data_IF_614139762130
#
_entry.id   IF_614139762130
#
_cell.length_a   1.000
_cell.length_b   1.000
_cell.length_c   1.000
_cell.angle_alpha   90.00
_cell.angle_beta   90.00
_cell.angle_gamma   90.00
#
_symmetry.space_group_name_H-M   'P 1'
#
loop_
_entity.id
_entity.type
_entity.pdbx_description
1 polymer ?
#
# COMPACT_ATOMS: atom_id res chain seq x y z
N UNK A 1 -22.59 22.87 -66.44
CA UNK A 1 -22.73 22.62 -65.45
C UNK A 1 -21.61 21.74 -65.46
N UNK A 2 -21.39 21.84 -63.93
CA UNK A 2 -20.08 21.04 -63.29
C UNK A 2 -19.65 19.45 -63.84
N UNK A 3 -18.56 19.14 -64.13
CA UNK A 3 -18.04 18.16 -63.09
C UNK A 3 -16.44 17.53 -63.90
N UNK A 4 -15.54 17.82 -63.66
CA UNK A 4 -14.47 17.29 -62.76
C UNK A 4 -13.70 16.19 -63.15
N UNK A 5 -12.48 16.00 -63.05
CA UNK A 5 -11.63 15.00 -62.65
C UNK A 5 -10.88 13.93 -63.54
N UNK A 6 -9.74 14.40 -63.54
CA UNK A 6 -8.77 13.56 -64.53
C UNK A 6 -7.72 13.12 -63.19
N UNK A 7 -7.62 11.49 -64.21
CA UNK A 7 -6.82 10.83 -62.99
C UNK A 7 -5.52 10.41 -63.76
N UNK A 8 -4.79 10.97 -62.90
CA UNK A 8 -3.29 10.78 -63.32
C UNK A 8 -2.83 9.88 -62.27
N UNK A 9 -2.33 8.68 -62.15
CA UNK A 9 -1.83 7.74 -61.49
C UNK A 9 -0.33 8.37 -61.13
N UNK A 10 -0.04 8.13 -59.76
CA UNK A 10 1.12 8.70 -58.88
C UNK A 10 2.04 7.29 -59.03
N UNK A 11 2.68 7.22 -58.72
CA UNK A 11 4.09 6.32 -58.57
C UNK A 11 4.10 6.04 -57.39
N UNK A 12 4.10 5.30 -56.12
CA UNK A 12 4.32 5.34 -55.40
C UNK A 12 6.02 4.64 -54.69
N UNK A 13 6.77 5.80 -54.56
CA UNK A 13 8.49 5.08 -54.36
C UNK A 13 8.54 4.53 -52.64
N UNK A 14 8.45 3.63 -52.69
CA UNK A 14 8.92 2.74 -51.09
C UNK A 14 10.45 3.61 -50.89
N UNK A 15 10.33 4.27 -50.09
CA UNK A 15 11.60 4.67 -49.19
C UNK A 15 12.13 3.58 -47.94
N UNK A 16 13.04 2.91 -48.24
CA UNK A 16 13.46 2.07 -47.41
C UNK A 16 14.32 2.71 -45.59
N UNK A 17 13.31 2.10 -44.95
CA UNK A 17 13.44 2.64 -43.37
C UNK A 17 14.86 1.61 -43.36
N UNK A 18 16.21 2.74 -42.55
CA UNK A 18 16.88 2.28 -42.04
C UNK A 18 16.80 1.81 -40.23
N UNK A 19 16.77 0.85 -39.90
CA UNK A 19 16.41 0.27 -38.45
C UNK A 19 17.92 0.67 -37.92
N UNK A 20 18.33 1.58 -37.10
CA UNK A 20 19.51 1.81 -36.51
C UNK A 20 19.07 1.01 -34.96
N UNK A 21 19.88 -0.38 -35.16
CA UNK A 21 19.97 -0.96 -33.71
C UNK A 21 21.01 0.30 -32.75
N UNK A 22 20.42 1.07 -32.27
CA UNK A 22 21.01 1.94 -31.29
C UNK A 22 20.37 1.32 -30.08
N UNK A 23 21.22 0.05 -29.07
CA UNK A 23 20.97 -0.10 -27.89
C UNK A 23 20.60 0.94 -27.14
N UNK A 24 19.32 1.59 -26.48
CA UNK A 24 19.09 2.53 -25.61
C UNK A 24 19.54 2.37 -24.15
N UNK A 25 20.48 2.47 -23.69
CA UNK A 25 20.93 2.49 -22.19
C UNK A 25 19.92 3.37 -21.23
N UNK A 26 18.80 2.86 -20.93
CA UNK A 26 18.42 2.94 -19.78
C UNK A 26 18.36 3.56 -18.74
N UNK A 27 19.35 4.43 -18.38
CA UNK A 27 20.00 4.67 -16.93
C UNK A 27 18.56 5.07 -16.43
N UNK A 28 18.49 3.98 -15.40
CA UNK A 28 17.29 4.15 -14.47
C UNK A 28 17.74 5.05 -13.43
N UNK A 29 17.37 6.23 -12.96
CA UNK A 29 17.58 6.94 -12.26
C UNK A 29 17.32 6.42 -10.94
N UNK A 30 18.37 5.77 -9.50
CA UNK A 30 17.97 5.09 -8.20
C UNK A 30 17.31 6.65 -7.98
N UNK A 31 16.01 6.50 -7.72
CA UNK A 31 14.65 7.42 -6.84
C UNK A 31 15.10 7.32 -5.52
N UNK A 32 15.30 8.59 -5.16
CA UNK A 32 15.93 9.25 -3.72
C UNK A 32 14.42 8.97 -3.40
N UNK A 33 13.78 7.51 -3.21
CA UNK A 33 12.55 7.81 -2.26
C UNK A 33 12.64 8.59 -0.60
N UNK A 34 12.04 9.59 -0.83
CA UNK A 34 12.16 9.92 0.84
C UNK A 34 10.94 9.47 1.38
N UNK A 35 11.51 8.36 1.93
CA UNK A 35 10.72 7.12 2.94
C UNK A 35 10.39 8.32 3.94
N UNK A 36 9.27 8.02 4.40
CA UNK A 36 8.58 8.27 5.45
C UNK A 36 8.40 7.10 6.14
N UNK A 37 9.14 7.14 7.00
CA UNK A 37 9.75 5.90 8.10
C UNK A 37 9.12 5.90 8.72
N UNK A 38 7.87 4.90 9.13
CA UNK A 38 7.04 4.73 10.02
C UNK A 38 7.73 4.98 11.58
N UNK A 39 7.12 5.41 12.31
CA UNK A 39 8.21 6.26 13.47
C UNK A 39 8.09 4.61 14.18
N UNK A 40 9.96 4.29 14.32
CA UNK A 40 9.83 2.61 14.80
C UNK A 40 8.99 2.24 15.61
N UNK A 41 8.71 0.80 15.24
CA UNK A 41 8.26 -0.41 15.64
C UNK A 41 8.18 -0.36 17.45
N UNK A 42 7.95 0.22 18.03
CA UNK A 42 8.26 0.80 19.55
C UNK A 42 6.94 0.01 20.78
N UNK A 43 5.88 -0.02 20.39
CA UNK A 43 4.86 -0.38 21.06
C UNK A 43 3.80 -1.09 20.25
N UNK A 44 3.88 -2.31 20.05
CA UNK A 44 3.24 -3.41 19.35
C UNK A 44 1.64 -4.06 20.37
N UNK A 45 1.89 -3.74 21.74
CA UNK A 45 0.60 -3.35 22.71
C UNK A 45 -0.52 -3.64 22.23
N UNK A 46 -1.36 -4.45 21.67
CA UNK A 46 -3.05 -4.19 21.13
C UNK A 46 -2.57 -3.65 19.88
N UNK A 47 -2.10 -4.18 19.04
CA UNK A 47 -1.54 -3.46 17.28
C UNK A 47 -2.21 -4.89 16.58
N UNK A 48 -3.20 -4.37 15.74
CA UNK A 48 -3.84 -5.79 14.95
C UNK A 48 -2.83 -5.00 13.43
N UNK A 49 -2.41 -6.39 12.83
CA UNK A 49 -2.09 -6.48 11.28
C UNK A 49 -3.03 -7.03 10.68
N UNK A 50 -2.73 -6.88 8.82
CA UNK A 50 -3.18 -7.53 7.99
C UNK A 50 -3.16 -7.25 6.72
N UNK A 51 -3.54 -7.92 5.46
CA UNK A 51 -2.95 -7.58 4.08
C UNK A 51 -3.96 -6.63 2.86
N UNK A 52 -3.44 -5.95 2.53
CA UNK A 52 -3.75 -5.30 1.52
C UNK A 52 -3.70 -5.97 0.31
N UNK A 53 -4.85 -6.61 -0.51
CA UNK A 53 -5.38 -6.61 -1.65
C UNK A 53 -6.40 -6.76 -2.49
N UNK A 54 -6.10 -5.75 -3.44
CA UNK A 54 -7.14 -4.88 -3.70
C UNK A 54 -6.59 -4.52 -5.34
N UNK A 55 -8.09 -4.69 -6.15
CA UNK A 55 -7.90 -4.41 -7.55
C UNK A 55 -8.13 -2.94 -7.29
N UNK A 56 -8.09 -1.89 -8.46
CA UNK A 56 -8.29 -0.43 -8.34
C UNK A 56 -8.49 -0.06 -10.03
N UNK A 57 -9.84 0.46 -9.97
CA UNK A 57 -9.91 1.22 -11.48
C UNK A 57 -8.89 2.47 -11.53
N UNK A 58 -8.95 2.96 -13.11
CA UNK A 58 -7.86 3.56 -13.94
C UNK A 58 -9.23 4.78 -13.57
N UNK A 59 -8.69 5.53 -14.26
CA UNK A 59 -9.85 6.97 -14.88
C UNK A 59 -11.01 6.74 -15.78
N UNK A 60 -10.67 5.45 -16.45
CA UNK A 60 -12.54 5.15 -17.06
C UNK A 60 -12.85 4.55 -16.36
N UNK A 61 -12.82 4.20 -14.92
CA UNK A 61 -13.14 3.02 -14.50
C UNK A 61 -13.49 1.39 -14.32
N UNK A 62 -12.04 1.38 -14.97
CA UNK A 62 -11.99 -0.16 -15.77
C UNK A 62 -10.91 -0.80 -14.87
N UNK A 63 -10.46 -1.77 -13.91
CA UNK A 63 -9.54 -2.28 -13.70
C UNK A 63 -8.27 -2.00 -14.16
N UNK A 64 -7.43 -1.71 -13.33
CA UNK A 64 -6.13 -0.74 -14.03
C UNK A 64 -4.92 -1.31 -13.22
N UNK A 65 -4.78 -1.73 -12.14
CA UNK A 65 -4.14 -1.67 -11.20
C UNK A 65 -4.44 -3.06 -9.95
N UNK A 66 -3.28 -3.53 -9.62
CA UNK A 66 -3.36 -4.03 -8.32
C UNK A 66 -2.80 -3.62 -7.17
N UNK A 67 -3.22 -3.81 -6.15
CA UNK A 67 -2.44 -3.18 -4.64
C UNK A 67 -2.24 -4.09 -4.03
N UNK A 68 -1.29 -4.41 -3.23
CA UNK A 68 -0.66 -5.21 -2.27
C UNK A 68 0.39 -4.75 -1.52
N UNK A 69 0.27 -5.08 0.14
CA UNK A 69 0.50 -4.53 0.98
C UNK A 69 0.06 -5.12 2.53
N UNK A 70 0.30 -4.02 3.28
CA UNK A 70 -0.30 -4.58 5.17
C UNK A 70 -0.46 -3.41 5.71
N UNK A 71 -1.33 -3.58 6.50
CA UNK A 71 -1.55 -2.32 7.18
C UNK A 71 -1.53 -2.48 8.91
N UNK A 72 -1.32 -2.07 9.84
CA UNK A 72 -1.33 -1.67 11.37
C UNK A 72 -2.09 -0.69 12.07
N UNK A 73 -3.00 -1.47 12.71
CA UNK A 73 -3.82 -0.13 13.76
C UNK A 73 -3.77 -0.50 14.98
N UNK A 74 -4.43 0.40 15.91
CA UNK A 74 -4.79 0.15 16.91
C UNK A 74 -6.66 -0.09 16.60
N UNK A 75 -7.29 0.28 16.35
CA UNK A 75 -8.44 1.15 15.95
C UNK A 75 -9.68 0.06 15.74
N UNK A 76 -9.12 -1.23 15.71
CA UNK A 76 -10.43 -2.21 15.21
C UNK A 76 -11.05 -2.92 16.55
N UNK A 77 -12.60 -2.74 17.03
CA UNK A 77 -13.46 -3.09 17.74
C UNK A 77 -13.44 -2.05 18.78
N UNK A 78 -12.82 -0.56 18.68
CA UNK A 78 -12.38 0.23 19.63
C UNK A 78 -13.51 1.71 19.40
N UNK A 79 -14.09 2.04 20.25
CA UNK A 79 -14.70 3.10 20.61
C UNK A 79 -14.07 4.46 20.76
N UNK A 80 -14.75 5.71 20.67
CA UNK A 80 -13.60 7.00 20.58
C UNK A 80 -13.26 7.04 22.06
N UNK A 81 -13.97 6.54 23.09
CA UNK A 81 -13.15 6.45 24.53
C UNK A 81 -12.82 5.78 24.79
N UNK A 82 -11.88 5.04 23.73
CA UNK A 82 -10.56 3.89 23.54
C UNK A 82 -9.53 4.64 23.60
N UNK A 83 -9.37 6.20 23.01
CA UNK A 83 -8.36 6.86 22.63
C UNK A 83 -8.11 7.86 23.28
N UNK A 84 -7.04 8.04 23.55
CA UNK A 84 -6.82 9.67 24.67
C UNK A 84 -5.39 10.11 24.21
N UNK A 85 -4.54 11.08 24.99
CA UNK A 85 -3.47 11.58 24.24
C UNK A 85 -2.25 11.02 24.21
N UNK A 86 -2.06 9.78 25.10
CA UNK A 86 -1.46 8.53 25.97
C UNK A 86 -1.01 7.59 24.85
N UNK A 87 -2.71 7.35 24.41
CA UNK A 87 -3.24 6.08 23.56
C UNK A 87 -3.61 6.68 22.35
N UNK A 88 -3.40 7.17 21.29
CA UNK A 88 -4.23 8.32 20.00
C UNK A 88 -4.39 6.65 19.25
N UNK A 89 -5.38 6.95 18.44
CA UNK A 89 -4.92 6.21 17.12
C UNK A 89 -4.48 6.24 16.60
N UNK A 90 -4.15 4.85 15.86
CA UNK A 90 -3.47 4.73 14.97
C UNK A 90 -3.74 3.82 13.85
N UNK A 91 -3.37 3.94 12.81
CA UNK A 91 -3.05 3.43 11.58
C UNK A 91 -2.43 3.94 10.61
N UNK A 92 -1.36 2.29 10.58
CA UNK A 92 -0.09 2.77 9.55
C UNK A 92 -0.22 1.96 8.24
N UNK A 93 -0.24 1.88 7.02
CA UNK A 93 -0.07 0.85 6.11
C UNK A 93 1.10 1.61 4.82
N UNK A 94 1.63 0.12 4.23
CA UNK A 94 1.88 0.26 3.08
C UNK A 94 1.79 -0.99 1.97
N UNK A 95 1.99 0.44 0.62
CA UNK A 95 1.83 -0.89 -0.80
C UNK A 95 2.39 -0.94 -1.65
N UNK A 96 2.37 -1.89 -2.57
CA UNK A 96 2.75 -1.99 -3.76
C UNK A 96 1.53 -1.27 -4.66
N UNK A 97 1.53 -0.75 -5.89
CA UNK A 97 0.43 -0.26 -6.75
C UNK A 97 1.11 -0.77 -8.29
N UNK A 98 0.42 -1.41 -8.64
CA UNK A 98 1.35 -2.26 -10.04
C UNK A 98 0.16 -1.92 -11.02
N UNK A 99 0.21 -1.75 -12.45
CA UNK A 99 -0.65 -1.66 -13.29
C UNK A 99 -0.82 -3.10 -14.17
N UNK A 100 -2.15 -3.78 -13.97
CA UNK A 100 -2.20 -4.66 -14.64
C UNK A 100 -1.46 -5.74 -15.88
N UNK A 101 -0.77 -4.42 -16.77
CA UNK A 101 0.38 -5.18 -17.85
C UNK A 101 1.76 -5.50 -17.18
N UNK A 102 1.69 -4.69 -16.08
CA UNK A 102 3.10 -4.66 -15.35
C UNK A 102 4.23 -3.73 -16.03
N UNK A 103 3.76 -2.42 -16.79
CA UNK A 103 4.59 -1.67 -17.25
C UNK A 103 4.58 -0.30 -15.68
N UNK A 104 3.78 -0.07 -14.88
CA UNK A 104 4.75 0.43 -14.08
C UNK A 104 4.47 -0.14 -12.60
N UNK A 105 4.76 0.18 -11.32
CA UNK A 105 4.72 0.09 -10.14
C UNK A 105 5.06 0.96 -8.97
N UNK A 106 4.52 1.51 -8.11
CA UNK A 106 4.67 2.62 -7.78
C UNK A 106 4.80 1.72 -5.82
N UNK A 107 5.21 2.59 -4.91
CA UNK A 107 5.17 2.38 -3.53
C UNK A 107 4.67 3.35 -2.73
N UNK A 108 3.37 2.87 -2.01
CA UNK A 108 2.95 4.06 -1.18
C UNK A 108 2.95 3.79 0.41
N UNK A 109 3.19 4.48 1.14
CA UNK A 109 3.00 4.29 2.56
C UNK A 109 1.66 5.74 3.14
N UNK A 110 1.00 5.46 3.94
CA UNK A 110 -0.10 5.80 4.85
C UNK A 110 0.52 5.46 6.24
N UNK A 111 0.50 7.20 6.90
CA UNK A 111 0.89 7.71 7.62
C UNK A 111 -0.16 8.60 8.66
N UNK A 112 0.37 8.78 10.16
CA UNK A 112 0.01 9.90 10.99
C UNK A 112 -1.79 10.16 10.81
N UNK A 113 -2.13 9.02 11.13
CA UNK A 113 -3.73 9.00 11.59
C UNK A 113 -4.15 9.45 12.48
N UNK A 114 -4.83 10.50 12.38
CA UNK A 114 -5.69 10.93 13.03
C UNK A 114 -6.95 11.25 13.15
N UNK A 115 -7.57 10.18 14.31
CA UNK A 115 -9.06 10.42 14.25
C UNK A 115 -10.11 11.21 14.67
N UNK A 116 -10.95 11.61 14.01
CA UNK A 116 -12.20 12.49 14.07
C UNK A 116 -13.86 12.13 14.66
N UNK A 117 -13.73 11.03 14.11
CA UNK A 117 -15.19 10.43 14.06
C UNK A 117 -15.11 8.65 14.87
N UNK A 118 -16.10 8.20 15.00
CA UNK A 118 -16.53 6.76 14.79
C UNK A 118 -17.78 6.74 14.63
N UNK A 119 -18.06 6.08 13.65
CA UNK A 119 -19.79 5.51 14.10
C UNK A 119 -20.01 3.85 13.62
N UNK A 120 -21.36 3.06 14.07
CA UNK A 120 -21.20 1.79 13.77
C UNK A 120 -22.67 2.00 13.06
N UNK A 121 -23.04 1.13 12.30
CA UNK A 121 -24.43 0.37 11.47
C UNK A 121 -24.15 -0.94 11.57
N UNK A 122 -24.77 -1.76 11.83
CA UNK A 122 -25.12 -3.17 11.80
C UNK A 122 -23.52 -3.65 12.15
N UNK A 123 -23.05 -4.26 11.37
CA UNK A 123 -22.12 -5.33 11.31
C UNK A 123 -20.53 -4.00 11.08
N UNK A 124 -21.09 -3.36 10.60
CA UNK A 124 -19.85 -2.09 10.20
C UNK A 124 -19.78 -1.26 10.94
N UNK A 125 -18.34 -0.80 10.98
CA UNK A 125 -17.75 0.16 11.52
C UNK A 125 -16.26 1.06 11.31
N UNK A 126 -17.18 2.40 10.95
CA UNK A 126 -16.71 3.30 10.20
C UNK A 126 -15.42 4.49 11.08
N UNK A 127 -14.15 4.65 10.84
CA UNK A 127 -13.31 5.30 11.35
C UNK A 127 -13.06 6.62 10.29
N UNK A 128 -13.62 7.60 10.75
CA UNK A 128 -12.97 8.73 10.05
C UNK A 128 -11.72 9.20 10.80
N UNK A 129 -11.11 10.18 10.16
CA UNK A 129 -9.78 11.15 10.26
C UNK A 129 -9.20 11.81 9.35
N UNK A 130 -8.31 12.47 9.15
CA UNK A 130 -7.20 12.39 8.29
C UNK A 130 -5.78 11.58 8.25
N UNK A 131 -5.09 11.19 7.03
CA UNK A 131 -3.56 11.00 6.96
C UNK A 131 -2.82 11.55 6.32
N UNK A 132 -1.31 11.34 6.44
CA UNK A 132 -0.24 11.53 5.41
C UNK A 132 -0.61 10.22 4.57
N UNK A 133 -0.04 10.63 3.25
CA UNK A 133 0.06 9.89 2.38
C UNK A 133 1.65 9.65 0.96
N UNK A 134 2.38 8.76 0.71
CA UNK A 134 3.58 9.16 0.18
C UNK A 134 2.73 9.35 -1.23
N UNK A 135 3.07 10.17 -2.33
CA UNK A 135 3.21 10.29 -3.90
C UNK A 135 4.15 10.48 -4.45
N UNK A 136 4.27 10.28 -5.90
CA UNK A 136 5.83 10.24 -6.61
C UNK A 136 5.96 11.91 -6.60
N UNK A 137 5.20 13.00 -6.34
CA UNK A 137 5.30 14.47 -6.23
C UNK A 137 5.36 15.04 -4.67
N UNK A 138 5.74 13.68 -4.11
CA UNK A 138 5.58 14.37 -2.58
C UNK A 138 4.63 13.77 -1.58
N UNK A 139 5.03 13.80 -0.19
CA UNK A 139 3.68 13.09 0.80
C UNK A 139 2.29 14.23 0.40
N UNK A 140 1.08 13.26 0.09
CA UNK A 140 0.19 14.29 0.30
C UNK A 140 0.01 14.27 2.08
N UNK A 141 -0.19 15.31 2.83
CA UNK A 141 -1.11 15.61 3.95
C UNK A 141 -2.48 16.12 4.16
N UNK A 142 -2.58 15.59 5.97
CA UNK A 142 -4.15 16.01 5.98
C UNK A 142 -4.95 15.53 4.87
N UNK A 143 -4.95 13.82 4.26
CA UNK A 143 -5.85 13.50 3.54
C UNK A 143 -6.68 12.95 3.87
N UNK A 144 -8.27 13.52 4.25
CA UNK A 144 -9.35 12.84 4.98
C UNK A 144 -9.44 10.98 3.94
N UNK A 145 -9.76 10.65 5.16
CA UNK A 145 -9.73 9.05 4.95
C UNK A 145 -11.41 8.40 6.17
N UNK A 146 -11.55 7.53 5.24
CA UNK A 146 -12.14 6.19 6.19
C UNK A 146 -12.11 5.29 5.94
N UNK A 147 -11.98 4.68 7.16
CA UNK A 147 -11.41 3.55 7.66
C UNK A 147 -12.73 2.48 7.71
N UNK A 148 -13.11 1.73 6.82
CA UNK A 148 -14.54 0.42 6.77
C UNK A 148 -13.85 -0.89 7.59
N UNK A 149 -14.58 -1.00 9.00
CA UNK A 149 -14.26 -2.60 9.29
C UNK A 149 -15.69 -3.24 8.87
N UNK A 150 -15.50 -4.13 8.54
CA UNK A 150 -16.77 -4.38 8.06
C UNK A 150 -16.76 -6.53 8.47
N UNK A 151 -17.87 -6.90 9.20
CA UNK A 151 -17.79 -8.13 10.24
C UNK A 151 -16.60 -8.53 10.45
N UNK A 152 -15.41 -7.72 11.20
CA UNK A 152 -14.27 -8.33 11.46
C UNK A 152 -13.64 -9.16 10.51
N UNK A 153 -13.63 -9.17 9.37
CA UNK A 153 -13.26 -9.44 8.39
C UNK A 153 -12.29 -8.89 7.17
N UNK A 154 -12.99 -7.86 7.01
CA UNK A 154 -12.77 -7.03 5.23
C UNK A 154 -12.17 -5.49 6.24
N UNK A 155 -11.12 -4.69 5.77
CA UNK A 155 -10.88 -3.48 6.02
C UNK A 155 -11.09 -2.84 4.63
N UNK A 156 -11.49 -1.47 4.56
CA UNK A 156 -11.82 -0.65 3.59
C UNK A 156 -11.26 0.69 3.34
N UNK A 157 -10.44 1.20 2.76
CA UNK A 157 -9.73 2.24 2.77
C UNK A 157 -10.39 3.65 1.74
N UNK A 158 -11.34 4.40 2.10
CA UNK A 158 -11.32 5.28 1.52
C UNK A 158 -10.77 6.49 1.48
N UNK A 159 -9.97 6.66 0.41
CA UNK A 159 -9.35 8.03 0.30
C UNK A 159 -9.89 9.04 0.07
N UNK A 160 -9.81 10.48 0.08
CA UNK A 160 -10.30 11.99 -0.77
C UNK A 160 -9.63 11.94 -2.24
N UNK A 161 -10.29 11.73 -3.30
CA UNK A 161 -9.58 11.92 -4.44
C UNK A 161 -9.36 13.15 -4.85
N UNK A 162 -9.83 13.76 -4.57
CA UNK A 162 -9.39 15.21 -4.84
C UNK A 162 -7.83 15.75 -4.15
N UNK A 163 -7.82 15.50 -2.40
CA UNK A 163 -6.09 15.58 -2.43
C UNK A 163 -5.39 14.76 -3.03
N UNK A 164 -5.68 13.39 -3.61
CA UNK A 164 -4.78 12.62 -4.03
C UNK A 164 -4.68 12.76 -5.40
N UNK A 165 -5.17 13.73 -5.97
CA UNK A 165 -5.99 13.63 -7.69
C UNK A 165 -6.02 12.37 -8.17
N UNK A 166 -6.87 11.65 -8.16
CA UNK A 166 -7.61 10.30 -8.10
C UNK A 166 -6.39 9.46 -8.35
N UNK A 167 -5.02 9.26 -7.89
CA UNK A 167 -4.37 8.52 -7.80
C UNK A 167 -4.45 7.33 -7.27
N UNK A 168 -5.38 7.04 -6.28
CA UNK A 168 -5.52 5.36 -6.22
C UNK A 168 -6.92 5.17 -6.66
N UNK A 169 -8.08 5.91 -7.74
CA UNK A 169 -9.26 5.59 -8.13
C UNK A 169 -10.17 5.76 -6.98
N UNK A 170 -11.58 5.54 -7.78
CA UNK A 170 -13.22 5.48 -7.17
C UNK A 170 -13.31 5.04 -6.22
N UNK A 171 -12.56 3.22 -5.78
CA UNK A 171 -13.07 2.41 -5.19
C UNK A 171 -11.91 2.36 -3.97
N UNK A 172 -12.77 1.80 -2.84
CA UNK A 172 -12.04 1.77 -1.58
C UNK A 172 -10.76 0.70 -2.09
N UNK A 173 -10.13 0.82 -1.56
CA UNK A 173 -8.68 0.34 -0.95
C UNK A 173 -8.92 -1.04 0.05
N UNK A 174 -9.08 -2.40 -0.39
CA UNK A 174 -9.68 -3.84 0.44
C UNK A 174 -8.48 -4.20 0.61
N UNK A 175 -8.43 -4.92 2.57
CA UNK A 175 -7.51 -5.74 3.11
C UNK A 175 -8.33 -6.46 3.51
N UNK A 176 -7.58 -7.72 4.12
CA UNK A 176 -7.90 -8.75 5.27
C UNK A 176 -7.93 -8.79 6.31
N UNK A 177 -8.42 -9.07 7.54
CA UNK A 177 -8.32 -9.10 8.78
C UNK A 177 -8.55 -10.02 9.02
N UNK A 178 -7.35 -10.82 9.67
CA UNK A 178 -6.87 -12.25 10.08
C UNK A 178 -7.34 -12.98 11.21
N UNK A 179 -7.93 -13.96 11.56
CA UNK A 179 -8.36 -14.31 12.74
C UNK A 179 -7.55 -13.81 13.40
N UNK A 180 -7.71 -14.05 14.80
CA UNK A 180 -7.28 -13.97 16.16
C UNK A 180 -6.38 -15.02 16.46
N UNK A 181 -6.66 -16.47 16.02
CA UNK A 181 -6.08 -17.61 15.58
C UNK A 181 -4.82 -17.57 15.10
N UNK A 182 -4.74 -17.02 14.12
CA UNK A 182 -3.95 -17.07 13.00
C UNK A 182 -2.45 -15.89 13.50
N UNK A 183 -3.57 -14.84 13.79
CA UNK A 183 -2.19 -13.82 14.58
C UNK A 183 -1.61 -14.30 15.34
N UNK A 184 -2.24 -15.21 16.24
CA UNK A 184 -1.28 -15.57 17.36
C UNK A 184 -0.75 -16.83 17.10
N UNK A 185 -0.50 -17.14 16.03
CA UNK A 185 0.10 -18.23 15.22
C UNK A 185 1.72 -17.72 15.10
N UNK A 186 1.11 -16.52 13.75
CA UNK A 186 2.27 -16.33 13.08
C UNK A 186 3.07 -15.27 14.46
N UNK A 187 2.92 -13.89 15.17
CA UNK A 187 3.13 -14.07 16.78
C UNK A 187 4.32 -15.15 17.26
N UNK A 188 3.64 -15.95 17.31
CA UNK A 188 4.39 -16.93 18.14
C UNK A 188 5.59 -17.58 17.24
N UNK A 189 5.29 -18.26 15.74
CA UNK A 189 6.33 -18.07 15.15
C UNK A 189 7.51 -17.04 14.83
N UNK A 190 7.35 -16.08 15.06
CA UNK A 190 7.79 -14.86 14.77
C UNK A 190 9.23 -14.87 15.91
N UNK A 191 8.03 -14.99 17.75
CA UNK A 191 9.22 -14.74 18.73
C UNK A 191 10.03 -15.88 19.15
N UNK A 192 9.74 -17.08 18.61
CA UNK A 192 10.80 -18.29 18.45
C UNK A 192 11.95 -18.25 17.87
N UNK A 193 11.86 -17.10 16.81
CA UNK A 193 13.43 -16.79 16.39
C UNK A 193 14.63 -16.63 17.03
N UNK A 194 13.79 -15.22 18.05
CA UNK A 194 14.50 -14.45 19.10
C UNK A 194 15.04 -14.97 19.96
N UNK A 195 14.80 -16.45 20.40
CA UNK A 195 14.88 -17.15 21.29
C UNK A 195 16.27 -17.82 21.12
N UNK A 196 16.17 -18.55 19.70
CA UNK A 196 16.71 -20.00 18.90
C UNK A 196 18.16 -19.29 19.13
N UNK A 197 18.96 -17.99 18.96
CA UNK A 197 20.62 -17.50 19.28
C UNK A 197 20.85 -17.60 20.39
N UNK A 198 20.81 -17.87 21.37
CA UNK A 198 20.90 -17.55 23.09
C UNK A 198 21.66 -18.57 23.71
N UNK A 199 21.54 -19.91 23.14
CA UNK A 199 22.06 -21.11 24.09
C UNK A 199 22.83 -22.03 23.41
N UNK A 200 23.91 -21.75 22.66
CA UNK A 200 25.01 -22.36 22.18
C UNK A 200 26.47 -21.87 22.16
N UNK A 201 26.68 -21.11 23.35
CA UNK A 201 27.75 -20.55 23.75
C UNK A 201 28.31 -21.65 25.45
N UNK A 202 27.86 -22.18 26.34
CA UNK A 202 27.81 -23.25 26.79
C UNK A 202 28.60 -24.23 27.08
N UNK A 203 29.35 -24.66 26.21
CA UNK A 203 30.04 -26.08 26.35
C UNK A 203 31.71 -25.97 25.72
N UNK A 204 32.57 -25.37 27.03
CA UNK A 204 33.87 -25.31 26.85
C UNK A 204 33.95 -26.76 27.71
N UNK A 205 34.51 -27.28 27.33
CA UNK A 205 34.94 -28.57 27.55
C UNK A 205 36.11 -28.90 28.45
N UNK A 206 36.30 -27.96 29.68
CA UNK A 206 37.11 -28.39 30.54
C UNK A 206 37.89 -29.95 30.07
N UNK A 207 38.83 -30.12 29.77
CA UNK A 207 39.81 -31.68 29.81
C UNK A 207 40.98 -31.37 30.28
N UNK A 208 41.25 -32.08 31.63
CA UNK A 208 42.22 -31.85 31.98
C UNK A 208 43.84 -32.34 31.13
N UNK A 209 44.76 -32.03 31.55
CA UNK A 209 45.86 -31.85 31.28
C UNK A 209 47.07 -31.00 32.06
N UNK A 210 47.68 -31.38 33.06
CA UNK A 210 48.63 -32.35 34.02
C UNK A 210 49.15 -31.84 34.83
#
# INVERSE_FOLDING_TARGET
>A
MLNKHSFRKSVFLFTTLVLVTGSITIAIPSLNISEANPNKWQDHKDMVFGGISSIQNNDQGKPGWVLSGHWFTNIINKTKDSFNQTNPAKFDSWFYMAMLDGSAMHKHAISNFSLSDISSQGNTTSYKGTVTITLKEGPAKEVPIEIKVMNNHVIALSLDATKTKNHFGDTPIYGIIPAKADIMKMMSHMGNKTMGNKTMTGMHMNMSQK
#
